data_IF_353287203149
#
_entry.id   IF_353287203149
#
_cell.length_a   1.000
_cell.length_b   1.000
_cell.length_c   1.000
_cell.angle_alpha   90.00
_cell.angle_beta   90.00
_cell.angle_gamma   90.00
#
_symmetry.space_group_name_H-M   'P 1'
#
loop_
_entity.id
_entity.type
_entity.pdbx_description
1 polymer ?
#
# COMPACT_ATOMS: atom_id res chain seq x y z
N UNK A 1 -1.73 19.43 -7.96
CA UNK A 1 -1.26 18.55 -7.07
C UNK A 1 -0.04 17.94 -7.42
N UNK A 2 0.80 17.41 -6.20
CA UNK A 2 1.75 16.51 -6.48
C UNK A 2 2.12 15.28 -5.74
N UNK A 3 0.97 14.39 -5.58
CA UNK A 3 0.52 12.72 -5.66
C UNK A 3 0.04 12.45 -6.29
N UNK A 4 -0.09 11.23 -5.97
CA UNK A 4 -0.79 9.77 -7.16
C UNK A 4 -2.47 10.66 -7.75
N UNK A 5 -2.72 10.15 -8.90
CA UNK A 5 -4.08 10.15 -9.64
C UNK A 5 -4.94 9.67 -8.75
N UNK A 6 -6.41 9.78 -9.46
CA UNK A 6 -7.38 9.00 -8.97
C UNK A 6 -6.99 7.41 -8.25
N UNK A 7 -6.32 6.73 -9.68
CA UNK A 7 -6.27 5.43 -10.02
C UNK A 7 -5.55 4.61 -8.63
N UNK A 8 -4.27 5.31 -8.51
CA UNK A 8 -3.19 5.04 -7.78
C UNK A 8 -3.79 5.50 -6.23
N UNK A 9 -4.43 6.36 -5.80
CA UNK A 9 -4.87 6.36 -4.82
C UNK A 9 -5.91 5.88 -4.19
N UNK A 10 -6.80 5.20 -4.87
CA UNK A 10 -7.80 4.95 -5.05
C UNK A 10 -7.51 3.31 -4.68
N UNK A 11 -6.66 2.74 -5.85
CA UNK A 11 -5.98 1.43 -4.95
C UNK A 11 -5.39 1.51 -4.23
N UNK A 12 -4.14 1.83 -3.52
CA UNK A 12 -3.78 2.17 -2.52
C UNK A 12 -4.89 2.35 -1.24
N UNK A 13 -5.65 2.81 -1.06
CA UNK A 13 -6.60 2.91 -0.14
C UNK A 13 -7.20 2.01 0.07
N UNK A 14 -7.98 0.87 -0.61
CA UNK A 14 -8.47 -0.13 -0.60
C UNK A 14 -7.41 -1.37 -0.69
N UNK A 15 -7.10 -2.34 0.60
CA UNK A 15 -6.16 -3.41 0.88
C UNK A 15 -6.64 -4.56 0.06
N UNK A 16 -8.19 -4.98 0.11
CA UNK A 16 -8.73 -6.22 -0.90
C UNK A 16 -8.33 -6.05 -2.56
N UNK A 17 -8.72 -4.53 -3.33
CA UNK A 17 -8.35 -4.38 -4.14
C UNK A 17 -6.56 -4.06 -4.48
N UNK A 18 -6.17 -3.90 -3.79
CA UNK A 18 -4.65 -3.27 -3.79
C UNK A 18 -3.82 -4.58 -4.08
N UNK A 19 -4.58 -5.53 -3.18
CA UNK A 19 -3.84 -7.00 -3.19
C UNK A 19 -4.47 -7.82 -4.35
N UNK A 20 -5.86 -7.24 -4.92
CA UNK A 20 -6.03 -8.12 -6.23
C UNK A 20 -5.25 -7.67 -7.11
N UNK A 21 -4.98 -6.38 -7.44
CA UNK A 21 -3.95 -5.87 -8.05
C UNK A 21 -2.43 -6.16 -8.09
N UNK A 22 -2.16 -6.58 -7.25
CA UNK A 22 -0.79 -6.87 -6.64
C UNK A 22 -0.36 -8.51 -7.17
N UNK A 23 -1.42 -9.18 -6.98
CA UNK A 23 -1.95 -10.39 -7.42
C UNK A 23 -1.81 -10.93 -8.85
N UNK A 24 -2.18 -10.07 -9.65
CA UNK A 24 -2.28 -9.93 -10.72
C UNK A 24 -1.41 -9.15 -11.71
N UNK A 25 -0.49 -8.77 -10.94
CA UNK A 25 1.40 -8.41 -11.25
C UNK A 25 1.81 -9.55 -11.20
N UNK A 26 1.85 -10.72 -10.49
CA UNK A 26 2.45 -11.74 -10.21
C UNK A 26 3.37 -11.47 -8.98
N UNK A 27 3.05 -10.39 -8.18
CA UNK A 27 3.49 -9.80 -7.14
C UNK A 27 3.52 -10.60 -6.13
N UNK A 28 4.29 -11.48 -5.19
CA UNK A 28 4.13 -12.15 -4.14
C UNK A 28 3.61 -11.57 -2.84
N UNK A 29 2.00 -12.12 -2.43
CA UNK A 29 1.54 -11.44 -1.35
C UNK A 29 1.08 -12.51 -0.80
N UNK A 30 0.78 -12.06 0.70
CA UNK A 30 0.04 -13.03 1.75
C UNK A 30 -1.39 -13.61 1.26
N UNK A 31 -1.29 -15.35 1.90
CA UNK A 31 -2.93 -15.47 1.40
C UNK A 31 -3.87 -14.81 1.65
N UNK A 32 -4.75 -14.75 1.07
CA UNK A 32 -5.86 -13.84 2.02
C UNK A 32 -7.25 -14.47 1.60
N UNK A 33 -8.48 -13.86 2.44
CA UNK A 33 -9.57 -14.05 1.70
C UNK A 33 -10.41 -12.66 2.42
N UNK A 34 -11.68 -12.25 2.10
CA UNK A 34 -12.14 -11.32 2.19
C UNK A 34 -13.73 -11.43 2.65
N UNK A 35 -14.63 -10.72 3.34
CA UNK A 35 -16.41 -10.33 3.43
C UNK A 35 -16.70 -9.38 3.70
N UNK A 36 -18.08 -9.00 3.26
CA UNK A 36 -18.92 -8.28 3.37
C UNK A 36 -19.24 -8.49 5.57
N UNK A 37 -19.28 -7.05 5.77
CA UNK A 37 -19.82 -7.07 7.39
C UNK A 37 -21.31 -8.25 7.25
N UNK A 38 -22.13 -8.18 6.27
CA UNK A 38 -23.07 -8.70 6.15
C UNK A 38 -23.38 -9.97 6.04
N UNK A 39 -22.47 -10.53 5.10
CA UNK A 39 -21.99 -11.68 5.34
C UNK A 39 -21.60 -12.22 6.46
N UNK A 40 -20.74 -11.30 7.35
CA UNK A 40 -20.22 -12.10 8.31
C UNK A 40 -21.59 -12.31 9.51
N UNK A 41 -22.16 -11.23 8.90
CA UNK A 41 -23.81 -11.58 10.36
C UNK A 41 -24.70 -12.22 9.70
N UNK A 42 -25.10 -12.60 8.59
CA UNK A 42 -25.68 -13.81 7.57
C UNK A 42 -25.18 -15.29 7.80
N UNK A 43 -24.03 -15.39 7.70
CA UNK A 43 -23.04 -16.73 7.90
C UNK A 43 -21.82 -16.84 8.72
N UNK A 44 -21.55 -16.47 9.66
CA UNK A 44 -20.19 -16.36 10.29
C UNK A 44 -19.52 -17.76 10.39
N UNK A 45 -20.27 -19.27 10.38
CA UNK A 45 -19.74 -20.22 9.96
C UNK A 45 -18.59 -20.47 8.49
N UNK A 46 -19.23 -20.15 7.63
CA UNK A 46 -18.63 -19.82 6.19
C UNK A 46 -17.18 -19.00 6.34
N UNK A 47 -17.71 -17.85 6.98
CA UNK A 47 -16.69 -16.89 6.89
C UNK A 47 -15.58 -17.40 7.58
N UNK A 48 -15.53 -18.23 8.98
CA UNK A 48 -14.63 -18.75 9.67
C UNK A 48 -13.98 -19.62 9.50
N UNK A 49 -14.66 -20.72 8.30
CA UNK A 49 -14.01 -21.82 7.52
C UNK A 49 -13.03 -21.02 6.57
N UNK A 50 -13.12 -20.13 6.01
CA UNK A 50 -12.15 -19.30 5.14
C UNK A 50 -10.75 -18.75 5.97
N UNK A 51 -10.90 -18.22 6.87
CA UNK A 51 -10.45 -18.29 7.64
C UNK A 51 -9.29 -19.06 7.79
N UNK A 52 -9.93 -20.55 8.77
CA UNK A 52 -9.57 -21.51 9.09
C UNK A 52 -8.58 -22.20 7.98
N UNK A 53 -9.20 -22.42 7.01
CA UNK A 53 -8.46 -23.13 5.63
C UNK A 53 -6.72 -22.14 5.23
N UNK A 54 -7.21 -20.63 5.78
CA UNK A 54 -5.80 -20.00 5.76
C UNK A 54 -4.48 -20.37 6.96
N UNK A 55 -5.26 -21.34 7.81
CA UNK A 55 -4.24 -21.37 9.05
C UNK A 55 -4.30 -20.43 10.03
N UNK A 56 -3.92 -20.39 11.24
CA UNK A 56 -3.72 -19.61 11.91
C UNK A 56 -2.07 -19.00 12.04
N UNK A 57 -1.81 -17.95 12.29
CA UNK A 57 -2.49 -16.98 12.95
C UNK A 57 -3.24 -15.84 11.30
N UNK A 58 -4.28 -15.40 11.37
CA UNK A 58 -4.67 -14.46 10.68
C UNK A 58 -4.53 -12.98 11.16
N UNK A 59 -4.02 -12.14 10.47
CA UNK A 59 -4.49 -10.88 10.69
C UNK A 59 -6.12 -10.61 9.89
N UNK A 60 -7.03 -9.53 10.72
CA UNK A 60 -8.25 -9.14 10.36
C UNK A 60 -8.07 -7.78 10.28
N UNK A 61 -8.19 -7.01 8.93
CA UNK A 61 -7.93 -5.54 8.94
C UNK A 61 -9.40 -5.03 7.98
N UNK A 62 -10.04 -3.94 8.26
CA UNK A 62 -10.19 -2.88 7.82
C UNK A 62 -10.20 -2.48 6.33
N UNK A 63 -10.69 -2.69 5.18
CA UNK A 63 -10.39 -2.49 4.14
C UNK A 63 -9.48 -0.77 3.46
N UNK A 64 -10.18 -0.06 4.15
CA UNK A 64 -9.99 1.45 3.94
C UNK A 64 -9.48 2.23 4.92
N UNK A 65 -8.90 1.43 5.86
CA UNK A 65 -8.41 2.18 7.19
C UNK A 65 -6.43 2.04 7.08
N UNK A 66 -6.09 3.33 7.61
CA UNK A 66 -4.76 3.31 7.79
C UNK A 66 -4.11 2.85 9.56
N UNK A 67 -2.92 3.51 9.67
CA UNK A 67 -2.22 3.11 10.98
C UNK A 67 -2.68 2.13 11.81
N UNK A 68 -2.85 1.02 11.46
CA UNK A 68 -3.15 -0.47 12.18
C UNK A 68 -4.70 -0.30 12.64
N UNK A 69 -5.53 0.96 12.41
CA UNK A 69 -6.99 0.94 13.33
C UNK A 69 -7.50 0.31 12.91
N UNK A 70 -8.29 -0.63 13.97
CA UNK A 70 -9.03 -1.50 13.83
C UNK A 70 -8.48 -2.89 13.00
N UNK A 71 -6.96 -3.22 13.17
CA UNK A 71 -6.49 -4.25 12.47
C UNK A 71 -6.24 -5.35 13.35
N UNK A 72 -6.45 -6.58 13.70
CA UNK A 72 -6.30 -7.23 15.02
C UNK A 72 -5.45 -8.58 15.05
N UNK A 73 -4.66 -9.43 15.07
CA UNK A 73 -4.04 -10.38 15.02
C UNK A 73 -4.87 -11.52 15.75
N UNK A 74 -5.48 -12.47 15.07
CA UNK A 74 -6.05 -13.90 15.59
C UNK A 74 -5.31 -15.22 15.50
N UNK A 75 -5.33 -15.96 16.43
CA UNK A 75 -4.53 -17.14 16.75
C UNK A 75 -5.34 -18.28 16.55
N UNK A 76 -6.73 -18.06 17.07
CA UNK A 76 -7.64 -18.83 17.07
C UNK A 76 -8.61 -18.59 16.99
N UNK A 77 -10.17 -19.65 16.75
CA UNK A 77 -11.71 -19.06 16.67
C UNK A 77 -11.92 -18.16 17.47
N UNK A 78 -11.77 -18.20 18.70
CA UNK A 78 -12.42 -17.12 19.43
C UNK A 78 -11.38 -15.92 19.52
N UNK A 79 -10.41 -15.55 19.03
CA UNK A 79 -9.92 -14.40 18.85
C UNK A 79 -10.23 -14.09 17.53
N UNK A 80 -10.39 -15.11 16.53
CA UNK A 80 -10.73 -14.04 15.41
C UNK A 80 -12.21 -13.96 15.38
N UNK A 81 -12.95 -14.34 16.02
CA UNK A 81 -14.62 -13.71 16.15
C UNK A 81 -14.47 -12.52 17.21
N UNK A 82 -13.70 -12.24 18.03
CA UNK A 82 -13.48 -10.58 18.66
C UNK A 82 -12.34 -10.08 17.08
N UNK A 83 -11.68 -10.57 16.66
CA UNK A 83 -10.86 -9.47 15.63
C UNK A 83 -11.92 -9.07 14.57
N UNK A 84 -13.34 -9.91 14.11
CA UNK A 84 -14.42 -9.12 12.93
C UNK A 84 -15.31 -8.98 13.83
N UNK A 85 -15.50 -8.47 15.21
CA UNK A 85 -16.08 -7.51 15.90
C UNK A 85 -15.71 -6.13 15.93
N UNK A 86 -14.69 -6.51 16.02
CA UNK A 86 -13.72 -4.95 16.06
C UNK A 86 -13.55 -4.53 14.43
N UNK A 87 -13.27 -4.93 13.27
CA UNK A 87 -12.91 -5.12 11.89
C UNK A 87 -14.15 -4.41 11.25
N UNK A 88 -15.29 -5.01 11.97
CA UNK A 88 -16.53 -4.77 11.45
C UNK A 88 -17.22 -3.24 11.99
N UNK A 89 -16.85 -2.42 13.19
CA UNK A 89 -16.95 -1.42 13.57
C UNK A 89 -16.74 -0.38 12.15
N UNK A 90 -15.20 -0.74 12.16
CA UNK A 90 -14.84 0.10 11.57
C UNK A 90 -14.96 0.16 9.82
N UNK A 91 -15.46 -0.65 9.22
CA UNK A 91 -15.53 -1.06 8.05
C UNK A 91 -16.42 -2.00 7.36
N UNK A 92 -16.76 -1.80 6.25
CA UNK A 92 -18.06 -2.81 5.69
C UNK A 92 -17.62 -4.00 5.00
N UNK A 93 -15.72 -3.51 4.54
CA UNK A 93 -15.20 -5.52 3.83
C UNK A 93 -14.19 -5.16 5.06
N UNK A 94 -13.74 -6.42 4.70
CA UNK A 94 -12.82 -6.99 5.61
C UNK A 94 -12.00 -7.71 5.08
N UNK A 95 -10.41 -7.81 5.22
CA UNK A 95 -9.58 -8.03 4.43
C UNK A 95 -9.52 -9.31 5.93
N UNK A 96 -8.88 -10.66 5.42
CA UNK A 96 -8.67 -11.61 6.87
C UNK A 96 -7.12 -11.94 5.88
N UNK A 97 -6.10 -12.21 6.37
CA UNK A 97 -5.20 -12.24 5.57
C UNK A 97 -4.31 -13.14 6.56
N UNK A 98 -3.11 -14.25 5.95
CA UNK A 98 -2.30 -15.04 6.83
C UNK A 98 -1.65 -14.15 7.14
N UNK A 99 -0.94 -14.65 8.44
CA UNK A 99 -0.23 -13.63 9.24
C UNK A 99 1.36 -14.75 9.33
N UNK A 100 2.83 -13.65 9.24
CA UNK A 100 4.22 -14.56 9.75
C UNK A 100 4.47 -14.42 11.13
N UNK A 101 4.89 -15.15 11.30
CA UNK A 101 5.62 -15.04 12.99
C UNK A 101 6.76 -14.03 12.56
N UNK A 102 7.17 -13.22 13.80
CA UNK A 102 8.27 -12.20 13.42
C UNK A 102 8.33 -11.69 12.77
N UNK A 103 7.86 -11.46 11.11
CA UNK A 103 8.68 -10.51 9.77
C UNK A 103 9.57 -9.90 9.90
N UNK A 104 10.62 -9.72 9.29
CA UNK A 104 11.25 -8.90 8.97
C UNK A 104 10.33 -7.65 8.31
N UNK A 105 9.50 -6.41 8.57
CA UNK A 105 9.78 -5.36 7.64
C UNK A 105 10.61 -4.49 7.19
N UNK A 106 10.26 -4.61 5.69
CA UNK A 106 10.89 -3.73 4.59
C UNK A 106 10.25 -2.25 4.71
N UNK A 107 10.76 -1.26 4.15
CA UNK A 107 10.06 -0.46 3.18
C UNK A 107 10.94 0.41 2.32
N UNK A 108 10.15 0.60 1.05
CA UNK A 108 11.42 1.11 -0.15
C UNK A 108 9.72 2.11 -0.75
N UNK A 109 10.62 3.60 -0.92
CA UNK A 109 9.73 5.11 -1.41
C UNK A 109 10.28 4.65 -2.88
N UNK A 110 9.91 5.63 -3.88
CA UNK A 110 9.86 5.50 -5.00
C UNK A 110 9.00 7.12 -5.36
N UNK A 111 10.04 7.46 -5.90
CA UNK A 111 9.84 9.40 -6.39
C UNK A 111 10.01 9.26 -8.13
N UNK A 112 8.88 10.13 -8.70
CA UNK A 112 8.96 10.35 -10.24
C UNK A 112 7.54 10.30 -10.94
N UNK A 113 7.46 10.16 -12.07
CA UNK A 113 6.08 10.88 -12.50
C UNK A 113 6.20 10.23 -14.27
N UNK A 114 5.25 9.28 -14.97
CA UNK A 114 5.23 9.09 -15.95
C UNK A 114 6.32 7.68 -16.06
N UNK A 115 6.93 7.59 -17.15
CA UNK A 115 8.38 6.79 -17.47
C UNK A 115 9.41 6.78 -16.54
N UNK A 116 9.43 8.07 -16.05
CA UNK A 116 10.27 8.27 -14.87
C UNK A 116 10.38 7.67 -13.29
N UNK A 117 10.64 6.61 -12.95
CA UNK A 117 10.19 6.64 -11.35
C UNK A 117 11.85 5.74 -10.48
N UNK A 118 12.22 6.31 -9.43
CA UNK A 118 13.98 6.27 -8.62
C UNK A 118 13.60 5.57 -7.36
N UNK A 119 13.83 4.22 -7.52
CA UNK A 119 13.57 3.56 -6.05
C UNK A 119 14.51 4.43 -5.45
N UNK A 120 13.94 4.50 -3.71
CA UNK A 120 14.65 4.82 -2.24
C UNK A 120 15.70 3.89 -2.42
N UNK A 121 16.38 4.11 -0.99
CA UNK A 121 17.16 3.00 -0.30
C UNK A 121 16.11 2.51 0.44
N UNK A 122 16.78 1.37 0.98
CA UNK A 122 15.17 0.00 1.75
C UNK A 122 15.72 0.67 2.87
N UNK A 123 14.64 0.37 3.89
CA UNK A 123 14.72 0.84 5.46
C UNK A 123 14.31 -0.47 6.30
N UNK A 124 14.52 -0.94 7.10
CA UNK A 124 13.66 -2.03 7.93
C UNK A 124 13.35 -0.82 9.66
N UNK A 125 12.33 -0.59 9.19
CA UNK A 125 11.78 0.51 10.79
C UNK A 125 12.29 -0.78 12.25
N UNK A 126 12.14 -0.02 13.24
CA UNK A 126 12.63 -0.71 14.34
C UNK A 126 10.99 -0.96 14.65
N UNK A 127 10.48 -2.48 15.01
CA UNK A 127 9.28 -2.88 15.55
C UNK A 127 8.78 -2.00 16.69
N UNK A 128 7.53 -1.73 16.91
CA UNK A 128 7.05 -0.73 18.08
C UNK A 128 7.24 -1.40 19.62
N UNK A 129 7.61 -3.19 19.45
CA UNK A 129 7.37 -3.56 20.40
C UNK A 129 9.07 -3.43 20.84
N UNK A 130 9.79 -3.41 19.88
CA UNK A 130 11.40 -2.94 20.24
C UNK A 130 11.78 -1.65 20.82
N UNK A 131 10.86 -0.63 20.53
CA UNK A 131 10.69 0.98 20.60
C UNK A 131 10.13 0.73 22.00
N UNK A 132 9.00 0.28 22.29
CA UNK A 132 8.50 0.72 23.92
C UNK A 132 9.58 -0.87 24.68
N UNK A 133 9.60 -1.68 24.56
CA UNK A 133 11.07 -2.48 25.14
C UNK A 133 12.54 -1.50 25.58
N UNK A 134 12.92 -0.49 24.53
CA UNK A 134 13.60 0.46 24.48
C UNK A 134 13.40 1.55 25.48
N UNK A 135 11.93 2.23 25.19
CA UNK A 135 11.68 3.08 26.19
C UNK A 135 11.41 2.89 27.76
N UNK A 136 11.01 1.63 27.78
CA UNK A 136 11.11 1.30 28.95
C UNK A 136 12.50 1.06 29.50
N UNK A 137 13.39 0.74 29.35
CA UNK A 137 14.72 0.53 29.73
C UNK A 137 15.44 1.94 29.74
N UNK A 138 15.57 3.05 28.53
CA UNK A 138 16.02 4.10 29.15
C UNK A 138 15.18 5.33 29.17
N UNK A 139 14.24 5.51 29.23
CA UNK A 139 13.34 6.39 30.15
C UNK A 139 13.42 6.97 31.16
N UNK A 140 14.47 6.58 32.00
CA UNK A 140 15.02 6.67 33.45
C UNK A 140 16.27 7.64 32.93
N UNK A 141 17.31 7.90 31.87
CA UNK A 141 18.29 8.23 31.85
C UNK A 141 18.42 9.59 30.41
N UNK A 142 17.95 10.78 30.47
CA UNK A 142 18.04 11.92 29.02
C UNK A 142 18.75 11.21 27.94
N UNK A 143 17.31 11.71 26.90
CA UNK A 143 17.70 11.42 25.69
C UNK A 143 18.43 12.11 24.86
N UNK A 144 19.14 11.55 24.02
CA UNK A 144 19.90 12.33 22.84
C UNK A 144 20.38 10.97 21.74
N UNK A 145 19.53 9.55 22.14
CA UNK A 145 19.84 8.59 20.97
C UNK A 145 18.92 8.22 20.61
N UNK A 146 17.30 8.53 20.42
CA UNK A 146 16.39 8.29 20.26
C UNK A 146 16.05 8.05 18.53
N UNK A 147 16.73 9.36 18.14
CA UNK A 147 16.39 9.33 16.75
C UNK A 147 17.22 8.31 15.92
N UNK A 148 18.42 7.91 15.93
CA UNK A 148 19.18 6.97 15.59
C UNK A 148 18.77 5.51 15.76
N UNK A 149 17.76 5.37 16.59
CA UNK A 149 17.49 3.57 16.99
C UNK A 149 16.09 3.17 16.12
N UNK A 150 15.33 4.31 15.49
CA UNK A 150 13.65 3.63 15.12
C UNK A 150 14.27 3.00 13.83
N UNK A 151 14.87 3.50 13.20
CA UNK A 151 15.21 2.70 11.58
C UNK A 151 16.63 2.39 10.88
N UNK A 152 16.63 0.89 10.12
CA UNK A 152 17.73 1.05 9.78
C UNK A 152 18.00 1.47 8.14
N UNK A 153 19.30 2.37 8.31
CA UNK A 153 18.80 2.86 6.32
C UNK A 153 20.73 2.62 6.10
N UNK A 154 21.04 1.75 5.02
CA UNK A 154 20.19 1.03 4.48
C UNK A 154 19.98 -0.48 5.33
N UNK A 155 18.75 -0.89 4.62
CA UNK A 155 18.11 -2.34 5.78
C UNK A 155 19.20 -2.96 5.72
N UNK A 156 19.54 -3.66 6.73
CA UNK A 156 20.71 -5.11 6.40
C UNK A 156 20.03 -5.96 5.91
N UNK A 157 20.06 -6.28 4.69
CA UNK A 157 19.29 -7.01 4.03
C UNK A 157 19.72 -7.55 2.43
N UNK A 158 19.91 -8.99 2.32
CA UNK A 158 21.24 -8.58 0.88
C UNK A 158 21.15 -7.78 -0.24
N UNK A 159 21.93 -7.86 -1.31
CA UNK A 159 22.05 -6.86 -2.45
C UNK A 159 20.90 -7.15 -3.12
N UNK A 160 20.62 -8.50 -3.60
CA UNK A 160 19.54 -9.41 -4.40
C UNK A 160 18.21 -8.98 -3.99
N UNK A 161 17.79 -8.87 -2.33
CA UNK A 161 16.64 -8.91 -2.07
C UNK A 161 16.22 -7.61 -2.02
N UNK A 162 17.52 -6.56 -2.11
CA UNK A 162 17.33 -4.89 -1.64
C UNK A 162 16.92 -4.40 -3.27
N UNK A 163 17.70 -5.73 -4.39
CA UNK A 163 17.46 -4.98 -5.99
C UNK A 163 15.93 -5.56 -6.30
N UNK A 164 15.59 -6.80 -5.65
CA UNK A 164 13.98 -7.65 -6.31
C UNK A 164 13.03 -6.52 -5.24
N UNK A 165 13.19 -5.94 -4.14
CA UNK A 165 12.15 -4.70 -3.64
C UNK A 165 12.25 -3.37 -4.72
N UNK A 166 13.60 -3.08 -5.01
CA UNK A 166 13.68 -1.98 -5.75
C UNK A 166 12.59 -1.83 -7.02
N UNK A 167 13.24 -2.90 -7.39
CA UNK A 167 12.37 -3.59 -9.20
C UNK A 167 10.83 -3.78 -8.63
N UNK A 168 10.17 -4.39 -7.54
CA UNK A 168 8.97 -4.32 -7.47
C UNK A 168 8.17 -3.12 -7.22
N UNK A 169 8.95 -1.78 -6.15
CA UNK A 169 8.66 -0.88 -6.04
C UNK A 169 8.22 -0.05 -7.10
N UNK A 170 9.02 0.11 -7.99
CA UNK A 170 9.14 0.94 -9.53
C UNK A 170 8.26 -0.06 -10.15
N UNK A 171 7.70 -0.75 -10.20
CA UNK A 171 6.92 -1.87 -11.16
C UNK A 171 5.32 -1.61 -10.75
N UNK A 172 4.99 -1.73 -9.53
CA UNK A 172 3.96 -1.24 -8.36
C UNK A 172 3.87 0.48 -9.22
N UNK A 173 4.99 1.61 -8.71
CA UNK A 173 4.73 2.32 -8.92
C UNK A 173 4.48 2.66 -10.53
N UNK A 174 4.40 2.31 -11.53
CA UNK A 174 4.25 2.36 -12.64
C UNK A 174 3.16 2.05 -13.30
N UNK A 175 2.68 0.84 -12.70
CA UNK A 175 1.21 0.03 -13.40
C UNK A 175 0.16 0.87 -12.70
N UNK A 176 0.45 1.24 -11.27
CA UNK A 176 -1.00 1.83 -10.35
C UNK A 176 -0.52 4.25 -10.84
N UNK A 177 0.24 3.83 -12.10
CA UNK A 177 -0.11 5.48 -12.29
C UNK A 177 0.45 6.33 -11.19
N UNK A 178 1.61 5.95 -10.55
CA UNK A 178 1.42 6.84 -9.41
C UNK A 178 2.63 8.13 -9.85
N UNK A 179 2.18 8.91 -9.44
CA UNK A 179 3.09 10.43 -9.14
C UNK A 179 3.39 10.99 -7.94
N UNK A 180 4.44 11.58 -8.26
CA UNK A 180 5.53 12.36 -6.61
C UNK A 180 6.30 11.01 -5.92
N UNK A 181 5.61 10.49 -4.48
CA UNK A 181 6.46 9.71 -3.64
C UNK A 181 5.52 9.11 -3.05
N UNK A 182 5.74 7.90 -3.43
CA UNK A 182 5.12 6.50 -2.73
C UNK A 182 6.15 5.72 -2.08
N UNK A 183 5.32 5.00 -0.98
CA UNK A 183 6.02 3.87 -0.07
C UNK A 183 5.17 3.00 -0.01
N UNK A 184 6.16 1.60 -0.45
CA UNK A 184 5.88 0.64 -0.51
C UNK A 184 6.45 -0.39 0.82
N UNK A 185 5.32 -0.98 1.50
CA UNK A 185 5.78 -1.60 2.51
C UNK A 185 5.91 -3.12 2.01
N UNK A 186 7.04 -3.68 3.52
CA UNK A 186 7.31 -5.49 2.27
C UNK A 186 7.50 -6.32 4.05
N UNK A 187 7.12 -7.65 3.69
CA UNK A 187 7.55 -7.89 5.21
C UNK A 187 8.32 -9.29 4.39
N UNK A 188 9.54 -9.98 4.94
CA UNK A 188 10.50 -11.01 4.43
C UNK A 188 9.84 -12.38 6.09
N UNK A 189 9.64 -13.14 5.72
CA UNK A 189 9.14 -14.36 6.33
C UNK A 189 10.93 -15.01 6.85
N UNK A 190 10.94 -14.66 7.79
CA UNK A 190 12.44 -15.45 8.51
C UNK A 190 12.74 -16.64 8.53
N UNK A 191 11.95 -17.69 8.37
CA UNK A 191 12.21 -19.24 8.08
C UNK A 191 12.51 -19.22 6.48
N UNK A 192 11.57 -18.57 5.91
CA UNK A 192 11.91 -19.35 4.07
C UNK A 192 12.14 -17.99 3.82
N UNK A 193 12.81 -17.21 3.86
CA UNK A 193 13.22 -15.91 3.49
C UNK A 193 12.60 -15.30 2.22
N UNK A 194 11.07 -15.48 2.64
CA UNK A 194 10.07 -15.21 1.22
C UNK A 194 10.05 -13.81 1.32
N UNK A 195 9.72 -12.93 0.50
CA UNK A 195 9.31 -11.65 0.12
C UNK A 195 8.03 -11.68 0.03
N UNK A 196 7.25 -10.63 0.72
CA UNK A 196 5.65 -10.29 0.55
C UNK A 196 5.86 -8.89 0.32
N UNK A 197 4.61 -8.46 -0.96
CA UNK A 197 4.24 -6.93 -0.90
C UNK A 197 3.30 -7.00 0.12
N UNK A 198 3.37 -6.27 0.80
CA UNK A 198 1.74 -5.70 2.19
C UNK A 198 0.91 -4.51 1.41
N UNK A 199 1.52 -3.45 1.55
CA UNK A 199 1.07 -1.87 1.02
C UNK A 199 1.59 -1.08 0.37
N UNK A 200 1.11 -0.63 -0.49
CA UNK A 200 1.70 0.90 -0.63
C UNK A 200 0.71 2.04 0.02
N UNK A 201 1.45 3.12 0.29
CA UNK A 201 0.94 4.31 0.81
C UNK A 201 1.52 5.54 -0.25
N UNK A 202 0.39 5.89 -0.93
CA UNK A 202 0.39 7.11 -2.04
C UNK A 202 0.66 8.14 -1.47
N UNK A 203 0.61 8.66 -0.11
CA UNK A 203 1.15 10.14 0.58
C UNK A 203 1.66 9.12 1.91
N UNK A 204 2.95 8.95 1.94
CA UNK A 204 3.58 8.87 3.08
C UNK A 204 4.14 9.73 4.20
N UNK A 205 4.14 9.40 5.16
CA UNK A 205 4.96 10.25 6.39
C UNK A 205 6.03 11.11 5.98
N UNK A 206 6.17 12.43 6.00
CA UNK A 206 7.10 13.31 5.46
C UNK A 206 7.75 12.85 3.97
N UNK A 207 6.99 12.87 3.78
CA UNK A 207 6.96 11.98 2.02
C UNK A 207 8.44 11.35 1.94
N UNK A 208 8.45 10.37 3.24
CA UNK A 208 10.15 9.58 3.01
C UNK A 208 11.05 10.37 2.67
N UNK A 209 11.01 11.25 2.56
CA UNK A 209 12.49 12.01 2.15
C UNK A 209 13.47 11.70 2.71
N UNK A 210 13.96 11.02 3.69
CA UNK A 210 14.96 10.33 4.88
C UNK A 210 15.52 9.20 4.04
N UNK A 211 14.70 8.24 3.15
CA UNK A 211 15.25 7.31 2.34
C UNK A 211 16.18 8.05 1.40
N UNK A 212 15.64 9.12 0.53
CA UNK A 212 16.30 9.85 -0.46
C UNK A 212 17.57 10.56 -0.15
N UNK A 213 17.64 11.13 1.43
CA UNK A 213 19.06 11.87 1.32
C UNK A 213 19.98 11.24 1.62
N UNK A 214 20.27 9.91 2.46
CA UNK A 214 21.77 9.15 1.83
C UNK A 214 22.20 8.94 0.05
N UNK A 215 21.08 9.50 -0.47
CA UNK A 215 21.16 9.32 -2.11
C UNK A 215 21.32 10.29 -2.75
N UNK A 216 21.79 11.38 -1.87
CA UNK A 216 22.35 12.54 -2.15
C UNK A 216 20.55 13.57 -2.96
N UNK A 217 19.86 13.51 -2.35
CA UNK A 217 18.56 14.08 -2.47
C UNK A 217 17.62 14.36 -1.15
N UNK A 218 18.29 16.17 -1.06
CA UNK A 218 17.89 16.15 0.24
C UNK A 218 16.32 16.84 -0.03
N UNK A 219 15.87 17.15 1.37
CA UNK A 219 14.29 16.96 1.47
C UNK A 219 14.13 18.57 0.30
N UNK A 220 14.52 19.79 0.15
CA UNK A 220 14.42 20.53 -0.67
C UNK A 220 14.32 20.14 -2.25
N UNK A 221 15.15 19.31 -2.62
CA UNK A 221 15.14 18.74 -3.56
C UNK A 221 13.92 18.28 -4.27
N UNK A 222 13.93 16.96 -3.00
CA UNK A 222 12.79 16.43 -3.06
C UNK A 222 11.29 17.19 -3.51
N UNK A 223 11.12 18.16 -2.52
CA UNK A 223 9.92 19.34 -3.08
C UNK A 223 10.09 20.01 -4.07
N UNK A 224 10.67 20.29 -4.63
CA UNK A 224 11.30 20.54 -5.93
C UNK A 224 10.42 20.09 -6.91
N UNK A 225 10.92 18.65 -6.83
CA UNK A 225 10.89 17.83 -7.75
C UNK A 225 8.74 17.25 -7.79
N UNK A 226 8.41 17.20 -6.66
CA UNK A 226 7.62 17.06 -6.41
C UNK A 226 6.30 18.06 -7.03
N UNK A 227 6.58 19.36 -7.11
CA UNK A 227 6.00 20.45 -8.05
C UNK A 227 6.52 20.42 -9.25
N UNK A 228 7.68 20.36 -9.74
CA UNK A 228 8.16 19.87 -11.35
C UNK A 228 7.06 18.70 -11.96
N UNK A 229 6.92 17.53 -10.87
CA UNK A 229 6.14 16.44 -11.90
C UNK A 229 4.61 17.06 -11.61
N UNK A 230 4.09 17.74 -10.37
CA UNK A 230 2.79 18.06 -10.65
C UNK A 230 2.54 19.25 -11.91
N UNK A 231 3.78 20.02 -12.21
CA UNK A 231 3.35 20.83 -13.38
C UNK A 231 3.65 19.79 -14.95
N UNK A 232 4.06 19.00 -14.60
CA UNK A 232 4.22 18.40 -16.24
C UNK A 232 3.37 17.42 -16.35
N UNK A 233 2.44 16.71 -15.19
CA UNK A 233 1.19 16.18 -15.45
C UNK A 233 0.16 16.52 -15.85
N UNK A 234 0.14 18.15 -15.34
CA UNK A 234 -1.08 19.36 -15.83
C UNK A 234 -0.92 19.60 -17.18
N UNK A 235 0.51 19.72 -18.05
CA UNK A 235 0.49 19.48 -19.12
C UNK A 235 0.38 19.09 -20.07
N UNK A 236 0.40 17.22 -19.48
CA UNK A 236 -0.07 16.15 -20.24
C UNK A 236 -1.15 16.37 -20.20
N UNK A 237 -1.53 16.47 -19.40
CA UNK A 237 -3.39 16.11 -18.82
C UNK A 237 -4.06 17.09 -19.95
N UNK A 238 -3.34 18.59 -20.06
CA UNK A 238 -4.19 19.64 -21.54
C UNK A 238 -3.79 19.06 -22.58
N UNK A 239 -2.67 18.12 -22.80
CA UNK A 239 -2.38 17.77 -23.96
C UNK A 239 -3.70 17.10 -24.63
N UNK A 240 -4.83 16.29 -24.05
CA UNK A 240 -5.65 15.11 -24.27
C UNK A 240 -6.72 16.03 -24.58
N UNK A 241 -7.57 15.42 -25.37
CA UNK A 241 -8.84 16.20 -26.14
C UNK A 241 -10.02 15.45 -25.07
N UNK A 242 -10.72 16.69 -24.47
CA UNK A 242 -11.74 16.51 -23.10
C UNK A 242 -13.24 16.65 -23.79
N UNK A 243 -13.53 16.94 -25.34
CA UNK A 243 -14.49 17.10 -25.51
C UNK A 243 -14.39 16.59 -26.72
N UNK A 244 -15.68 15.85 -27.09
CA UNK A 244 -16.03 14.57 -28.31
C UNK A 244 -16.99 15.36 -28.92
N UNK A 245 -17.22 16.12 -29.82
CA UNK A 245 -18.37 16.44 -30.88
C UNK A 245 -18.98 15.52 -31.23
N UNK A 246 -19.68 14.75 -30.88
CA UNK A 246 -20.24 13.28 -31.42
C UNK A 246 -21.99 13.45 -32.22
N UNK A 247 -21.74 13.67 -33.25
CA UNK A 247 -23.20 13.75 -34.56
C UNK A 247 -23.92 12.58 -34.43
N UNK A 248 -23.41 11.68 -33.39
CA UNK A 248 -24.13 10.61 -33.16
C UNK A 248 -25.84 10.49 -33.42
N UNK A 249 -26.79 11.90 -32.23
CA UNK A 249 -27.68 12.02 -32.25
C UNK A 249 -27.89 12.66 -33.59
N UNK A 250 -27.41 13.75 -34.25
CA UNK A 250 -28.07 14.05 -35.41
C UNK A 250 -27.73 13.25 -36.74
N UNK A 251 -27.19 12.17 -36.77
CA UNK A 251 -27.15 11.25 -37.29
C UNK A 251 -28.04 10.41 -37.49
N UNK A 252 -28.76 9.62 -36.15
CA UNK A 252 -30.12 9.47 -35.77
C UNK A 252 -31.09 9.88 -35.94
N UNK A 253 -30.96 11.22 -35.88
CA UNK A 253 -32.40 11.76 -36.11
C UNK A 253 -32.93 11.91 -37.88
N UNK A 254 -31.41 12.30 -38.56
CA UNK A 254 -31.44 12.21 -39.90
C UNK A 254 -31.80 10.88 -40.39
N UNK A 255 -31.44 9.41 -39.92
CA UNK A 255 -32.04 8.08 -40.21
C UNK A 255 -33.19 7.99 -40.39
N UNK A 256 -33.41 8.16 -39.51
CA UNK A 256 -35.44 8.54 -39.10
C UNK A 256 -35.84 9.15 -40.18
N UNK A 257 -35.87 10.10 -40.64
CA UNK A 257 -36.26 10.34 -42.18
C UNK A 257 -36.29 9.68 -43.02
N UNK A 258 -35.79 8.32 -43.26
CA UNK A 258 -35.22 8.12 -44.51
C UNK A 258 -36.28 6.89 -44.62
N UNK A 259 -36.85 6.28 -43.95
CA UNK A 259 -37.66 5.42 -43.45
C UNK A 259 -39.31 5.65 -43.94
N UNK A 260 -39.62 6.52 -44.15
CA UNK A 260 -40.90 7.02 -44.95
C UNK A 260 -41.15 7.47 -46.18
N UNK A 261 -41.11 6.44 -46.97
CA UNK A 261 -41.16 6.15 -48.33
C UNK A 261 -41.55 4.91 -48.60
#
# INVERSE_FOLDING_TARGET
>A
YTSCGVTGSAVGMDKIIMKAVFQSMGLPVLASTFCHRSEWQEDPAAVTARAEALGYPVYVKPANLGSSIGISRAVDRASFEQAMAIACAYDRRILIEKGLEKPVEINCACLGFGGKATPSLCEQPVSWEAFLSFDQKYMRGGGKGMENLARKIPAPIPDAMTRQIQDYTVEIFKMLECKGVVRVDYMIDPQTDALYVCEINTIPGSFAFYLFEPMGISFRQLVDQLVEYAHEALVQKNESTFAYDSEILTKMMNGTKSIKK
#
